data_IF_056593919399
#
_entry.id   IF_056593919399
#
_cell.length_a   1.000
_cell.length_b   1.000
_cell.length_c   1.000
_cell.angle_alpha   90.00
_cell.angle_beta   90.00
_cell.angle_gamma   90.00
#
_symmetry.space_group_name_H-M   'P 1'
#
loop_
_entity.id
_entity.type
_entity.pdbx_description
1 polymer ?
#
# COMPACT_ATOMS: atom_id res chain seq x y z
N UNK A 1 12.93 10.70 -14.40
CA UNK A 1 11.73 10.84 -14.59
C UNK A 1 11.01 12.28 -13.84
N UNK A 2 10.21 12.66 -14.53
CA UNK A 2 9.69 14.04 -13.85
C UNK A 2 8.22 13.44 -12.69
N UNK A 3 8.16 13.77 -11.70
CA UNK A 3 7.54 13.54 -10.61
C UNK A 3 6.89 14.56 -10.13
N UNK A 4 5.53 15.02 -10.48
CA UNK A 4 4.76 15.46 -9.40
C UNK A 4 4.26 15.06 -8.11
N UNK A 5 4.56 16.07 -6.57
CA UNK A 5 4.48 15.70 -5.78
C UNK A 5 2.85 15.54 -5.11
N UNK A 6 2.11 16.76 -5.98
CA UNK A 6 0.95 17.07 -5.85
C UNK A 6 -0.08 15.70 -6.49
N UNK A 7 0.36 14.48 -6.49
CA UNK A 7 -0.19 13.44 -6.96
C UNK A 7 0.53 12.18 -6.95
N UNK A 8 1.12 11.78 -5.80
CA UNK A 8 1.59 10.71 -4.99
C UNK A 8 2.39 9.69 -5.06
N UNK A 9 3.32 10.72 -5.95
CA UNK A 9 4.55 9.38 -6.44
C UNK A 9 5.64 9.20 -5.49
N UNK A 10 5.55 10.08 -4.00
CA UNK A 10 6.48 10.03 -3.49
C UNK A 10 6.80 8.80 -2.20
N UNK A 11 5.53 8.43 -1.92
CA UNK A 11 5.06 7.50 -0.98
C UNK A 11 4.67 5.97 -1.39
N UNK A 12 4.49 5.87 -2.65
CA UNK A 12 4.10 4.55 -3.77
C UNK A 12 5.81 4.16 -3.54
N UNK A 13 6.55 4.63 -3.87
CA UNK A 13 7.93 3.97 -4.42
C UNK A 13 8.67 3.72 -2.85
N UNK A 14 9.18 2.33 -2.81
CA UNK A 14 10.67 2.14 -2.11
C UNK A 14 11.18 3.00 -2.39
N UNK A 15 12.37 3.81 -1.47
CA UNK A 15 13.59 4.55 -1.80
C UNK A 15 14.90 4.31 -1.32
N UNK A 16 14.57 2.84 -0.16
CA UNK A 16 15.07 2.15 1.20
C UNK A 16 16.70 1.91 0.25
N UNK A 17 15.91 1.23 -1.42
CA UNK A 17 17.51 0.24 -1.63
C UNK A 17 18.66 1.41 -2.21
N UNK A 18 17.81 2.54 -2.59
CA UNK A 18 18.94 3.72 -3.50
C UNK A 18 19.25 4.70 -2.82
N UNK A 19 18.90 4.92 -1.32
CA UNK A 19 19.41 5.64 -0.28
C UNK A 19 18.70 5.31 1.18
N UNK A 20 19.12 4.45 2.26
CA UNK A 20 18.44 4.25 3.16
C UNK A 20 18.33 5.49 3.63
N UNK A 21 18.77 6.85 3.75
CA UNK A 21 18.54 7.78 5.13
C UNK A 21 17.97 8.93 4.95
N UNK A 22 17.07 8.39 2.69
CA UNK A 22 16.32 9.20 2.28
C UNK A 22 14.96 8.79 2.02
N UNK A 23 14.80 7.29 2.91
CA UNK A 23 13.77 7.18 3.03
C UNK A 23 12.89 7.48 4.52
N UNK A 24 13.42 7.83 4.73
CA UNK A 24 13.04 7.72 6.18
C UNK A 24 12.65 6.66 7.16
N UNK A 25 12.03 6.71 7.94
CA UNK A 25 11.52 5.81 9.20
C UNK A 25 10.28 5.82 8.87
N UNK A 26 9.28 4.94 8.45
CA UNK A 26 7.57 4.86 8.68
C UNK A 26 7.45 4.13 9.78
N UNK A 27 8.39 3.40 10.38
CA UNK A 27 8.16 2.67 11.89
C UNK A 27 9.01 3.70 12.87
N UNK A 28 8.45 4.61 13.01
CA UNK A 28 8.65 5.38 14.32
C UNK A 28 7.78 5.09 15.37
N UNK A 29 6.45 4.79 15.02
CA UNK A 29 5.20 4.01 15.56
C UNK A 29 6.18 3.34 16.94
N UNK A 30 5.50 3.33 17.78
CA UNK A 30 5.93 1.96 18.97
C UNK A 30 5.63 0.91 18.27
N UNK A 31 4.79 0.22 17.62
CA UNK A 31 4.31 -1.06 17.27
C UNK A 31 4.99 -1.22 15.82
N UNK A 32 5.95 -2.29 15.97
CA UNK A 32 6.96 -2.63 14.69
C UNK A 32 6.00 -3.06 13.72
N UNK A 33 5.93 -2.61 12.41
CA UNK A 33 4.98 -3.98 11.56
C UNK A 33 5.80 -5.11 11.73
N UNK A 34 4.92 -6.64 11.17
CA UNK A 34 5.48 -7.51 10.67
C UNK A 34 5.95 -7.85 9.66
N UNK A 35 5.18 -7.30 8.72
CA UNK A 35 6.10 -7.20 7.25
C UNK A 35 6.65 -6.07 6.89
N UNK A 36 7.94 -6.09 5.77
CA UNK A 36 9.01 -4.84 5.64
C UNK A 36 8.10 -3.81 4.47
N UNK A 37 7.05 -4.16 4.35
CA UNK A 37 6.57 -2.93 3.31
C UNK A 37 6.55 -1.49 3.66
N UNK A 38 7.08 -1.04 2.90
CA UNK A 38 7.44 0.70 3.03
C UNK A 38 6.37 1.32 2.60
N UNK A 39 5.73 2.46 3.38
CA UNK A 39 4.70 3.28 3.45
C UNK A 39 3.38 2.51 3.27
N UNK A 40 2.88 1.71 3.68
CA UNK A 40 1.97 1.11 3.57
C UNK A 40 0.45 2.05 3.61
N UNK A 41 -0.12 2.46 3.18
CA UNK A 41 -1.46 3.18 3.10
C UNK A 41 -2.30 2.15 3.48
N UNK A 42 -2.80 2.74 4.63
CA UNK A 42 -4.02 2.22 5.64
C UNK A 42 -5.38 2.29 4.49
N UNK A 43 -6.41 1.72 4.33
CA UNK A 43 -7.74 1.98 3.72
C UNK A 43 -8.67 1.74 4.76
N UNK A 44 -9.85 2.13 5.18
CA UNK A 44 -10.62 2.59 5.31
C UNK A 44 -11.60 1.05 4.81
N UNK A 45 -12.84 0.36 5.97
CA UNK A 45 -13.61 -0.49 5.56
C UNK A 45 -14.21 -0.13 4.29
N UNK A 46 -15.00 0.73 3.78
CA UNK A 46 -15.35 0.70 2.61
C UNK A 46 -14.65 0.74 1.73
N UNK A 47 -13.30 1.60 1.74
CA UNK A 47 -12.45 1.44 0.58
C UNK A 47 -12.10 0.08 0.32
N UNK A 48 -11.59 -0.58 1.15
CA UNK A 48 -11.86 -2.26 1.05
C UNK A 48 -12.82 -3.05 0.36
N UNK A 49 -13.61 -2.24 0.66
CA UNK A 49 -15.03 -3.01 0.15
C UNK A 49 -15.79 -2.75 -1.24
N UNK A 50 -15.29 -1.54 -1.44
CA UNK A 50 -15.56 -1.02 -2.57
C UNK A 50 -14.12 -1.84 -3.94
N UNK A 51 -13.01 -1.93 -3.59
CA UNK A 51 -12.45 -2.84 -3.70
C UNK A 51 -12.25 -4.10 -4.15
N UNK A 52 -12.76 -4.74 -2.80
CA UNK A 52 -13.43 -6.17 -3.50
C UNK A 52 -14.72 -6.43 -4.03
N UNK A 53 -15.77 -5.51 -4.11
CA UNK A 53 -16.84 -5.27 -4.86
C UNK A 53 -16.26 -4.49 -6.45
N UNK A 54 -15.66 -4.56 -6.22
CA UNK A 54 -14.80 -3.96 -7.62
C UNK A 54 -14.16 -5.20 -8.56
N UNK A 55 -13.67 -5.95 -7.91
CA UNK A 55 -12.62 -7.57 -8.05
C UNK A 55 -11.61 -7.23 -8.14
N UNK A 56 -10.99 -5.90 -7.41
CA UNK A 56 -9.49 -5.86 -7.18
C UNK A 56 -9.48 -6.53 -5.79
N UNK A 57 -9.71 -7.72 -4.94
CA UNK A 57 -9.09 -7.95 -4.06
C UNK A 57 -7.67 -8.63 -3.79
N UNK A 58 -7.16 -8.53 -5.19
CA UNK A 58 -5.80 -9.28 -4.98
C UNK A 58 -4.91 -8.11 -4.66
N UNK A 59 -5.50 -7.22 -5.29
CA UNK A 59 -4.40 -5.62 -4.88
C UNK A 59 -4.46 -5.24 -3.32
N UNK A 60 -4.90 -6.02 -2.70
CA UNK A 60 -4.89 -6.28 -1.19
C UNK A 60 -4.45 -6.58 -0.69
N UNK A 61 -3.09 -6.10 0.74
CA UNK A 61 -2.57 -7.20 1.61
C UNK A 61 -2.64 -7.01 3.20
N UNK A 62 -2.85 -7.22 4.15
CA UNK A 62 -2.75 -6.91 5.64
C UNK A 62 -1.76 -6.76 6.13
N UNK A 63 -1.45 -5.80 7.23
CA UNK A 63 -0.05 -5.66 8.00
C UNK A 63 -0.93 -5.75 9.85
N UNK A 64 -0.15 -6.92 9.58
CA UNK A 64 0.08 -6.97 11.28
C UNK A 64 1.15 -6.24 11.97
N UNK A 65 1.03 -6.24 13.25
CA UNK A 65 1.94 -5.96 14.36
C UNK A 65 2.43 -6.38 15.61
N UNK A 66 3.74 -6.05 16.11
CA UNK A 66 4.30 -6.86 16.99
C UNK A 66 3.46 -6.00 18.12
N UNK A 67 3.29 -6.68 18.96
CA UNK A 67 3.11 -5.93 20.58
C UNK A 67 4.03 -4.88 21.05
N UNK A 68 3.21 -3.67 21.74
CA UNK A 68 4.48 -2.50 22.43
C UNK A 68 4.24 -3.01 23.85
N UNK A 69 5.05 -2.95 24.58
CA UNK A 69 5.24 -3.33 26.06
C UNK A 69 3.87 -3.61 27.06
N UNK A 70 3.09 -2.51 26.48
CA UNK A 70 2.11 -2.56 27.48
C UNK A 70 0.17 -3.08 26.71
N UNK A 71 0.71 -3.43 25.24
CA UNK A 71 -0.66 -3.84 24.38
C UNK A 71 -0.83 -5.82 24.91
N UNK A 72 -2.00 -5.75 24.93
CA UNK A 72 -2.54 -7.51 24.84
C UNK A 72 -1.86 -8.21 23.59
N UNK A 73 -1.34 -9.41 23.44
CA UNK A 73 -1.07 -9.98 22.54
C UNK A 73 -1.42 -11.20 22.59
N UNK A 74 -1.66 -11.88 21.27
CA UNK A 74 -1.69 -13.35 20.82
C UNK A 74 -0.50 -13.92 20.35
N UNK A 75 -0.58 -15.03 20.78
CA UNK A 75 0.76 -16.22 19.91
C UNK A 75 0.12 -16.59 18.75
N UNK A 76 0.69 -16.93 17.92
CA UNK A 76 0.56 -16.96 16.42
C UNK A 76 1.29 -18.05 15.80
N UNK A 77 2.00 -19.28 15.12
CA UNK A 77 3.07 -19.09 14.54
C UNK A 77 4.60 -18.89 15.02
N UNK A 78 4.35 -18.62 16.34
CA UNK A 78 5.65 -18.51 17.22
C UNK A 78 5.99 -16.81 17.48
N UNK A 79 5.04 -16.35 16.67
CA UNK A 79 4.93 -14.75 16.40
C UNK A 79 4.04 -14.07 17.53
N UNK A 80 4.39 -13.04 18.38
CA UNK A 80 3.66 -12.56 18.62
C UNK A 80 2.70 -11.26 18.46
N UNK A 81 1.16 -11.29 18.25
CA UNK A 81 0.48 -10.08 17.38
C UNK A 81 -0.06 -9.40 18.35
N UNK A 82 -0.01 -8.10 18.17
CA UNK A 82 -0.71 -6.98 18.87
C UNK A 82 -1.92 -7.20 19.11
N UNK A 83 -3.06 -7.00 19.90
CA UNK A 83 -4.29 -7.83 20.07
C UNK A 83 -5.30 -6.42 21.04
N UNK A 84 -6.48 -6.86 20.78
CA UNK A 84 -7.11 -6.43 21.17
C UNK A 84 -8.48 -7.57 21.89
N UNK A 85 -8.65 -8.13 23.11
CA UNK A 85 -9.48 -8.87 23.56
C UNK A 85 -8.87 -10.27 23.08
N UNK A 86 -8.23 -10.75 22.81
CA UNK A 86 -7.60 -11.74 22.39
C UNK A 86 -7.80 -11.79 20.75
N UNK A 87 -7.87 -11.10 19.85
CA UNK A 87 -7.90 -10.52 18.71
C UNK A 87 -7.13 -9.86 18.21
N UNK A 88 -6.22 -10.97 17.16
CA UNK A 88 -4.90 -10.19 16.47
C UNK A 88 -5.18 -8.67 15.66
N UNK A 89 -5.03 -7.90 15.89
CA UNK A 89 -4.99 -6.43 15.18
C UNK A 89 -4.49 -6.27 13.88
N UNK A 90 -4.96 -5.49 12.80
CA UNK A 90 -4.42 -5.88 11.34
C UNK A 90 -5.35 -4.26 10.87
N UNK A 91 -4.22 -4.12 9.67
CA UNK A 91 -4.46 -2.70 8.74
C UNK A 91 -4.54 -3.41 7.53
N UNK A 92 -5.18 -2.88 6.42
CA UNK A 92 -5.30 -3.36 5.04
C UNK A 92 -4.81 -2.31 4.17
N UNK A 93 -4.07 -2.57 3.47
CA UNK A 93 -3.20 -2.14 2.54
C UNK A 93 -3.17 -2.06 1.37
N UNK A 94 -2.82 -1.25 0.41
CA UNK A 94 -2.07 -1.78 -1.22
C UNK A 94 -0.91 -2.66 -1.19
N UNK A 95 -0.82 -3.21 -2.08
CA UNK A 95 0.37 -4.00 -2.53
C UNK A 95 1.26 -3.18 -3.05
N UNK A 96 2.74 -3.25 -2.93
CA UNK A 96 3.73 -2.65 -3.56
C UNK A 96 4.77 -3.65 -4.09
N UNK A 97 4.38 -4.27 -5.42
CA UNK A 97 5.12 -5.22 -6.04
C UNK A 97 6.62 -4.73 -6.58
N UNK A 98 7.49 -5.27 -6.67
CA UNK A 98 8.71 -4.88 -7.98
C UNK A 98 8.17 -4.67 -9.07
N UNK A 99 8.75 -2.84 -9.62
CA UNK A 99 8.58 -2.39 -10.52
C UNK A 99 9.73 -2.07 -11.43
N UNK A 100 9.87 -1.73 -12.58
CA UNK A 100 10.83 -1.12 -13.41
C UNK A 100 11.25 0.33 -13.11
N UNK A 101 11.46 1.23 -12.31
CA UNK A 101 11.34 2.80 -11.71
C UNK A 101 12.13 2.95 -11.79
N UNK A 102 12.80 4.40 -12.70
CA UNK A 102 14.06 5.06 -12.37
C UNK A 102 13.63 5.95 -11.46
N UNK A 103 14.73 6.28 -10.57
CA UNK A 103 15.04 7.01 -9.39
C UNK A 103 14.82 8.96 -10.49
N UNK A 104 14.15 9.66 -9.34
CA UNK A 104 13.47 11.06 -9.95
C UNK A 104 14.94 11.59 -10.23
N UNK A 105 15.03 12.51 -11.73
CA UNK A 105 16.29 13.23 -12.02
C UNK A 105 16.84 12.07 -12.93
N UNK A 106 16.90 11.03 -12.84
CA UNK A 106 17.28 9.92 -13.81
C UNK A 106 16.66 9.27 -15.05
N UNK A 107 17.38 8.46 -15.83
CA UNK A 107 16.44 7.40 -16.89
C UNK A 107 17.66 6.44 -16.71
N UNK A 108 18.06 6.03 -15.49
CA UNK A 108 18.48 4.49 -14.67
C UNK A 108 17.03 3.87 -14.16
N UNK A 109 16.17 3.07 -14.96
CA UNK A 109 15.44 1.97 -14.16
C UNK A 109 16.04 1.03 -13.10
N UNK A 110 15.32 0.39 -12.43
CA UNK A 110 15.94 -0.12 -10.94
C UNK A 110 14.57 -0.95 -10.67
N UNK A 111 14.70 -2.11 -10.50
CA UNK A 111 13.90 -2.95 -9.78
C UNK A 111 13.18 -2.42 -8.15
N UNK A 112 12.44 -2.14 -7.18
CA UNK A 112 11.56 -0.83 -6.81
C UNK A 112 10.21 -1.56 -6.11
N UNK A 113 10.09 -1.69 -4.97
CA UNK A 113 8.70 -1.83 -4.67
C UNK A 113 8.32 -0.67 -4.76
N UNK A 114 6.78 -0.87 -5.33
CA UNK A 114 6.10 0.48 -6.12
C UNK A 114 4.68 0.16 -5.74
N UNK A 115 3.76 1.20 -5.50
CA UNK A 115 2.37 0.90 -5.29
C UNK A 115 1.62 -0.05 -6.61
N UNK A 116 1.09 -0.98 -6.57
CA UNK A 116 0.28 -1.75 -7.57
C UNK A 116 -0.34 -1.02 -8.52
N UNK A 117 -1.13 0.12 -7.87
CA UNK A 117 -1.44 1.38 -9.43
C UNK A 117 -0.46 2.37 -9.83
N UNK A 118 0.94 2.51 -9.40
CA UNK A 118 1.97 3.53 -9.30
C UNK A 118 2.01 2.96 -11.35
N UNK A 119 1.73 3.81 -12.21
CA UNK A 119 2.61 3.56 -13.59
C UNK A 119 3.98 3.67 -13.57
N UNK A 120 5.16 2.38 -13.78
CA UNK A 120 6.62 2.81 -13.49
C UNK A 120 6.94 3.56 -14.80
N UNK A 121 6.72 3.93 -15.79
CA UNK A 121 7.24 4.81 -16.52
C UNK A 121 6.74 6.07 -16.65
N UNK A 122 5.81 6.44 -16.04
CA UNK A 122 5.28 8.28 -15.68
C UNK A 122 5.16 8.49 -14.73
N UNK A 123 5.47 7.34 -13.48
CA UNK A 123 5.25 7.93 -11.73
C UNK A 123 3.94 8.63 -11.15
N UNK A 124 2.63 8.47 -12.51
CA UNK A 124 1.64 8.85 -12.20
C UNK A 124 0.32 7.29 -11.44
N UNK A 125 -0.61 7.82 -10.24
CA UNK A 125 -1.08 6.95 -10.14
C UNK A 125 -2.41 6.70 -10.93
N UNK A 126 -2.40 5.47 -11.64
CA UNK A 126 -3.04 5.20 -12.81
C UNK A 126 -4.86 5.18 -11.88
N UNK A 127 -5.27 5.42 -10.79
CA UNK A 127 -6.68 5.98 -10.30
C UNK A 127 -6.85 7.20 -9.54
N UNK A 128 -5.71 7.79 -9.73
CA UNK A 128 -5.98 8.96 -8.81
C UNK A 128 -7.02 9.58 -9.08
N UNK A 129 -7.69 10.25 -10.29
CA UNK A 129 -8.78 10.88 -10.03
C UNK A 129 -10.22 10.23 -10.59
N UNK A 130 -10.14 8.83 -9.97
CA UNK A 130 -11.45 8.14 -9.31
C UNK A 130 -11.73 8.03 -8.23
N UNK A 131 -13.17 7.62 -8.04
CA UNK A 131 -13.44 7.42 -6.58
C UNK A 131 -12.56 6.08 -5.82
N UNK A 132 -11.48 5.57 -6.50
CA UNK A 132 -10.98 4.13 -6.02
C UNK A 132 -9.71 5.29 -5.36
N UNK A 133 -9.43 6.15 -5.70
CA UNK A 133 -8.11 6.77 -4.84
C UNK A 133 -8.46 7.08 -3.50
N UNK A 134 -7.12 6.04 -2.62
CA UNK A 134 -7.23 6.26 -1.29
C UNK A 134 -7.22 7.30 -0.76
N UNK A 135 -8.29 7.62 0.26
CA UNK A 135 -8.16 8.90 1.47
C UNK A 135 -6.95 9.12 1.34
N UNK A 136 -6.59 8.62 2.33
CA UNK A 136 -5.24 8.62 3.10
C UNK A 136 -3.82 9.19 2.04
N UNK A 137 -3.72 8.48 0.67
CA UNK A 137 -3.32 9.13 -0.30
C UNK A 137 -3.46 10.53 -0.52
N UNK A 138 -4.87 10.71 -0.36
CA UNK A 138 -5.11 12.00 -0.80
C UNK A 138 -4.81 13.21 0.44
N UNK A 139 -4.55 12.86 1.61
CA UNK A 139 -4.76 13.40 2.92
C UNK A 139 -3.18 13.85 3.26
N UNK A 140 -2.67 12.80 3.12
CA UNK A 140 -1.48 11.95 3.77
C UNK A 140 -0.16 13.26 3.24
N UNK A 141 -0.12 13.60 2.63
CA UNK A 141 0.91 15.37 1.98
C UNK A 141 0.74 16.64 3.07
N UNK A 142 -0.85 17.00 3.21
CA UNK A 142 -1.01 17.98 3.85
C UNK A 142 -1.34 17.66 5.13
N UNK A 143 -1.45 16.57 5.60
CA UNK A 143 -0.89 16.51 6.87
C UNK A 143 0.48 16.41 7.59
N UNK A 144 1.43 16.19 6.50
CA UNK A 144 2.66 16.60 7.17
C UNK A 144 3.23 17.73 6.54
N UNK A 145 2.99 18.80 5.88
CA UNK A 145 2.56 20.02 6.14
C UNK A 145 1.68 20.75 7.06
N UNK A 146 0.59 20.10 7.21
CA UNK A 146 -0.13 20.79 8.96
C UNK A 146 1.00 20.60 10.08
N UNK A 147 1.59 19.73 9.76
CA UNK A 147 2.18 19.19 10.97
C UNK A 147 3.73 19.76 11.09
N UNK A 148 4.13 20.57 10.17
CA UNK A 148 5.74 20.65 9.58
C UNK A 148 6.46 19.81 9.93
N UNK A 149 6.14 18.74 9.51
CA UNK A 149 7.04 17.28 9.10
C UNK A 149 7.61 17.38 8.14
N UNK A 150 8.53 17.04 8.00
CA UNK A 150 9.56 16.16 6.72
C UNK A 150 8.83 15.84 5.88
N UNK A 151 8.32 15.95 4.50
CA UNK A 151 7.48 15.31 3.50
C UNK A 151 8.65 14.26 2.92
N UNK A 152 7.78 13.37 2.58
CA UNK A 152 8.76 11.96 1.83
C UNK A 152 9.18 12.99 0.31
N UNK A 153 8.63 13.97 -0.27
CA UNK A 153 9.34 14.80 -1.55
C UNK A 153 10.33 15.90 -0.81
N UNK A 154 9.69 16.19 0.14
CA UNK A 154 11.64 16.90 0.98
C UNK A 154 12.45 16.38 0.99
N UNK A 155 12.45 14.61 0.91
CA UNK A 155 13.44 13.83 0.91
C UNK A 155 13.84 13.38 -0.12
N UNK A 156 12.90 12.66 -1.42
CA UNK A 156 13.29 12.54 -2.35
C UNK A 156 14.24 13.77 -3.64
N UNK A 157 13.77 14.91 -3.32
CA UNK A 157 14.14 16.37 -3.21
C UNK A 157 15.87 15.82 -3.00
N UNK A 158 15.99 16.14 -1.72
CA UNK A 158 17.45 15.53 -0.56
C UNK A 158 18.14 14.77 -1.94
N UNK A 159 17.65 13.66 -1.79
CA UNK A 159 18.30 12.30 -3.27
C UNK A 159 18.60 12.59 -4.07
N UNK A 160 18.47 13.59 -4.97
CA UNK A 160 18.52 14.38 -6.36
C UNK A 160 17.22 14.13 -6.72
N UNK A 161 16.12 14.94 -6.46
CA UNK A 161 14.98 15.20 -6.89
C UNK A 161 15.31 16.29 -7.77
N UNK A 162 14.14 16.58 -8.71
CA UNK A 162 14.31 17.80 -9.72
C UNK A 162 13.27 19.04 -8.57
N UNK A 163 12.85 20.10 -9.45
CA UNK A 163 12.26 21.19 -8.68
C UNK A 163 11.12 20.84 -7.71
N UNK A 164 10.91 21.41 -6.76
CA UNK A 164 9.81 21.45 -5.55
C UNK A 164 8.13 22.03 -6.16
N UNK A 165 7.75 20.36 -6.55
CA UNK A 165 6.09 20.37 -6.66
C UNK A 165 5.06 20.52 -5.91
N UNK A 166 5.63 20.17 -4.23
CA UNK A 166 4.44 20.66 -3.23
C UNK A 166 4.34 22.44 -2.86
N UNK A 167 3.26 22.85 -3.18
CA UNK A 167 2.75 23.86 -2.43
C UNK A 167 2.97 23.79 -0.63
N UNK A 168 3.81 24.54 0.05
CA UNK A 168 4.19 24.53 0.99
C UNK A 168 2.85 24.67 2.09
N UNK A 169 1.53 25.19 2.09
CA UNK A 169 0.80 25.71 2.31
C UNK A 169 -0.20 24.22 2.43
N UNK A 170 -0.98 24.11 3.63
CA UNK A 170 -1.51 22.98 4.14
C UNK A 170 -2.76 23.72 3.70
N UNK A 171 -3.28 22.23 3.13
CA UNK A 171 -4.50 22.55 2.33
C UNK A 171 -5.88 23.01 3.71
N UNK A 172 -6.54 24.52 3.72
CA UNK A 172 -7.51 25.07 4.54
C UNK A 172 -8.27 23.44 4.64
N UNK A 173 -9.27 23.29 3.95
CA UNK A 173 -10.01 22.17 4.71
C UNK A 173 -9.15 20.44 4.71
N UNK A 174 -8.31 19.84 5.13
CA UNK A 174 -7.71 18.90 5.74
C UNK A 174 -8.53 18.23 6.44
N UNK A 175 -9.02 17.10 6.31
CA UNK A 175 -9.83 16.36 7.14
C UNK A 175 -9.21 15.90 7.94
N UNK A 176 -9.87 15.71 9.15
CA UNK A 176 -8.93 15.15 10.96
C UNK A 176 -7.97 13.80 10.46
N UNK A 177 -6.96 13.18 10.49
CA UNK A 177 -6.55 11.61 10.32
C UNK A 177 -7.64 10.57 10.26
N UNK A 178 -7.32 9.87 10.22
CA UNK A 178 -8.21 8.21 10.30
C UNK A 178 -8.01 7.75 11.52
N UNK A 179 -6.68 7.69 12.22
CA UNK A 179 -6.58 7.10 13.02
C UNK A 179 -7.12 7.72 14.65
N UNK A 180 -8.63 8.44 14.47
CA UNK A 180 -8.69 8.93 15.54
C UNK A 180 -9.94 7.88 16.35
N UNK A 181 -10.35 7.90 17.97
CA UNK A 181 -11.04 6.90 18.84
C UNK A 181 -11.82 6.22 17.94
N UNK A 182 -12.44 6.50 16.52
CA UNK A 182 -13.24 6.06 15.58
C UNK A 182 -12.72 4.78 14.70
N UNK A 183 -11.61 4.61 14.87
CA UNK A 183 -10.53 3.87 13.77
C UNK A 183 -10.93 2.21 14.08
N UNK A 184 -11.05 1.62 15.23
CA UNK A 184 -11.28 0.45 15.17
C UNK A 184 -12.53 0.14 14.42
N UNK A 185 -12.81 -0.64 14.05
CA UNK A 185 -13.46 -1.46 13.13
C UNK A 185 -13.60 -0.73 11.68
N UNK A 186 -12.76 0.19 11.62
CA UNK A 186 -13.34 1.58 10.11
C UNK A 186 -11.87 1.38 9.31
N UNK A 187 -10.84 1.70 10.22
CA UNK A 187 -9.44 1.48 9.17
C UNK A 187 -8.21 0.49 10.38
N UNK A 188 -8.60 0.05 11.55
CA UNK A 188 -7.59 -0.86 12.28
C UNK A 188 -9.01 -1.83 12.82
N UNK A 189 -8.60 -2.92 12.13
CA UNK A 189 -9.83 -4.24 12.66
C UNK A 189 -8.53 -5.34 13.58
N UNK A 190 -9.68 -6.08 14.08
CA UNK A 190 -9.20 -7.38 14.55
C UNK A 190 -9.72 -8.39 14.03
N UNK A 191 -9.01 -9.47 13.62
CA UNK A 191 -9.48 -10.74 13.42
C UNK A 191 -10.17 -12.02 14.19
N UNK A 192 -10.96 -11.69 13.76
CA UNK A 192 -12.27 -12.61 14.66
C UNK A 192 -12.22 -14.00 15.36
N UNK A 193 -11.32 -14.79 15.14
CA UNK A 193 -10.57 -16.01 15.60
C UNK A 193 -9.58 -16.24 15.26
N UNK A 194 -8.42 -16.28 15.94
CA UNK A 194 -6.95 -16.05 16.20
C UNK A 194 -6.72 -17.73 15.25
N UNK A 195 -6.88 -18.98 15.95
CA UNK A 195 -6.68 -19.99 15.29
C UNK A 195 -7.03 -20.25 14.15
N UNK A 196 -8.02 -19.64 13.24
CA UNK A 196 -7.77 -20.10 11.69
C UNK A 196 -6.79 -19.47 11.43
N UNK A 197 -5.95 -18.24 11.99
CA UNK A 197 -4.90 -17.81 10.97
C UNK A 197 -3.38 -18.94 11.84
N UNK A 198 -3.59 -20.18 12.14
CA UNK A 198 -2.48 -21.07 11.85
C UNK A 198 -2.26 -21.04 10.50
N UNK A 199 -0.63 -20.59 10.92
CA UNK A 199 0.31 -21.13 9.33
C UNK A 199 0.43 -19.54 8.87
N UNK A 200 -0.89 -18.70 8.59
CA UNK A 200 -0.88 -17.78 8.10
C UNK A 200 0.08 -16.75 8.25
N UNK A 201 0.36 -16.50 9.68
CA UNK A 201 0.85 -15.22 9.79
C UNK A 201 2.37 -15.69 9.44
N UNK A 202 2.90 -16.78 9.65
CA UNK A 202 4.31 -17.33 9.38
C UNK A 202 4.42 -16.99 7.67
N UNK A 203 3.25 -17.22 6.88
CA UNK A 203 3.51 -16.65 5.56
C UNK A 203 3.71 -15.67 4.99
N UNK A 204 2.68 -14.55 5.70
CA UNK A 204 3.31 -13.37 5.64
C UNK A 204 4.17 -12.36 5.78
N UNK A 205 4.37 -12.70 7.50
CA UNK A 205 5.72 -12.40 7.75
C UNK A 205 6.87 -12.62 6.58
N UNK A 206 7.31 -13.89 6.23
CA UNK A 206 8.50 -14.02 5.43
C UNK A 206 7.85 -14.02 3.57
N UNK A 207 6.93 -12.64 3.22
CA UNK A 207 6.29 -12.64 2.27
C UNK A 207 5.87 -13.31 1.20
N UNK A 208 5.41 -14.91 1.78
CA UNK A 208 5.21 -15.97 0.88
C UNK A 208 3.58 -16.15 1.24
N UNK A 209 2.48 -14.89 1.46
CA UNK A 209 1.41 -14.76 1.86
C UNK A 209 0.15 -15.03 0.17
N UNK A 210 -0.60 -15.94 0.50
CA UNK A 210 -1.37 -16.56 -0.60
C UNK A 210 -2.34 -15.70 -0.46
N UNK A 211 -3.02 -15.80 -2.17
CA UNK A 211 -4.28 -14.97 -2.47
C UNK A 211 -5.31 -15.24 -1.49
N UNK A 212 -5.71 -16.67 -0.82
CA UNK A 212 -6.41 -17.36 0.52
C UNK A 212 -6.01 -16.29 1.72
N UNK A 213 -4.74 -16.37 2.06
CA UNK A 213 -4.33 -15.44 3.55
C UNK A 213 -4.97 -13.80 3.10
N UNK A 214 -4.82 -13.26 2.38
CA UNK A 214 -4.92 -11.89 1.93
C UNK A 214 -6.44 -11.63 1.88
N UNK A 215 -6.77 -12.92 1.39
CA UNK A 215 -8.58 -12.68 1.27
C UNK A 215 -9.35 -12.88 2.62
N UNK A 216 -8.69 -13.72 3.73
CA UNK A 216 -8.97 -13.93 4.91
C UNK A 216 -9.22 -12.42 5.81
N UNK A 217 -8.23 -11.41 5.46
CA UNK A 217 -8.33 -10.31 6.23
C UNK A 217 -8.55 -9.06 5.01
N UNK A 218 -9.23 -9.32 4.27
CA UNK A 218 -9.94 -8.21 3.14
C UNK A 218 -11.43 -8.94 3.57
N UNK A 219 -11.85 -9.91 4.01
CA UNK A 219 -12.90 -10.14 4.40
C UNK A 219 -13.33 -9.93 5.90
N UNK A 220 -12.64 -10.15 6.72
CA UNK A 220 -12.61 -9.48 7.92
C UNK A 220 -13.37 -8.04 8.09
N UNK A 221 -12.44 -7.92 7.52
CA UNK A 221 -12.14 -5.90 7.38
C UNK A 221 -13.72 -5.35 7.06
N UNK A 222 -13.68 -6.17 5.76
CA UNK A 222 -15.13 -5.79 4.79
C UNK A 222 -16.39 -6.49 6.22
N UNK A 223 -16.52 -7.56 6.83
CA UNK A 223 -17.19 -8.07 8.13
C UNK A 223 -17.60 -6.64 9.42
N UNK A 224 -15.85 -5.86 9.11
CA UNK A 224 -16.07 -5.02 10.23
C UNK A 224 -17.14 -3.98 10.55
N UNK A 225 -17.49 -4.03 11.76
CA UNK A 225 -18.18 -2.43 12.12
C UNK A 225 -17.80 -1.20 12.76
N UNK A 226 -17.56 -0.03 12.39
CA UNK A 226 -17.13 0.66 12.63
C UNK A 226 -17.28 1.19 14.44
N UNK A 227 -16.63 1.24 15.27
CA UNK A 227 -16.66 1.74 16.64
C UNK A 227 -16.94 0.32 17.58
N UNK A 228 -16.48 -0.66 17.15
CA UNK A 228 -16.11 -2.05 17.74
C UNK A 228 -15.51 -3.11 16.91
N UNK A 229 -15.24 -4.36 17.74
CA UNK A 229 -14.61 -5.17 17.51
C UNK A 229 -15.73 -6.89 16.95
N UNK A 230 -17.32 -5.87 15.96
CA UNK A 230 -17.86 -6.78 16.07
C UNK A 230 -17.88 -7.07 14.37
N UNK A 231 -17.84 -8.44 13.87
CA UNK A 231 -17.28 -8.60 12.43
C UNK A 231 -18.57 -9.70 12.47
N UNK A 232 -19.00 -8.95 11.17
CA UNK A 232 -20.55 -9.63 10.30
C UNK A 232 -19.94 -11.34 9.53
N UNK A 233 -19.89 -12.45 10.15
CA UNK A 233 -19.34 -13.37 9.67
C UNK A 233 -19.64 -14.30 8.02
N UNK A 234 -21.35 -13.86 7.78
CA UNK A 234 -21.89 -13.58 6.41
C UNK A 234 -20.91 -12.82 5.48
N UNK A 235 -21.18 -11.77 6.01
CA UNK A 235 -20.36 -10.22 5.12
C UNK A 235 -18.83 -11.03 4.73
N UNK A 236 -18.43 -11.24 6.37
CA UNK A 236 -16.48 -11.96 5.97
C UNK A 236 -16.85 -12.62 4.78
N UNK A 237 -17.78 -13.94 4.91
CA UNK A 237 -17.06 -14.93 4.10
C UNK A 237 -17.94 -14.87 2.94
N UNK A 238 -18.31 -13.67 2.64
CA UNK A 238 -18.92 -13.38 0.71
C UNK A 238 -17.73 -12.64 1.10
N UNK A 239 -17.23 -11.69 1.15
CA UNK A 239 -16.56 -10.98 0.64
C UNK A 239 -14.70 -11.48 0.23
N UNK A 240 -14.75 -12.51 1.93
CA UNK A 240 -13.46 -13.27 1.60
C UNK A 240 -13.36 -14.08 0.03
N UNK A 241 -14.49 -14.30 -0.39
CA UNK A 241 -14.58 -15.90 -1.28
C UNK A 241 -14.10 -14.46 -2.53
N UNK A 242 -15.22 -13.57 -2.29
CA UNK A 242 -14.93 -12.70 -3.39
C UNK A 242 -13.33 -12.06 -4.07
N UNK A 243 -12.85 -11.73 -2.60
CA UNK A 243 -11.34 -11.42 -2.55
C UNK A 243 -10.64 -12.57 -3.46
N UNK A 244 -10.39 -13.53 -2.89
CA UNK A 244 -10.05 -14.78 -3.25
C UNK A 244 -10.19 -15.14 -4.68
N UNK A 245 -11.26 -15.03 -5.22
CA UNK A 245 -11.41 -15.34 -6.70
C UNK A 245 -10.94 -14.31 -7.43
N UNK A 246 -10.86 -12.96 -7.16
CA UNK A 246 -10.15 -11.94 -8.37
C UNK A 246 -9.02 -12.24 -8.56
N UNK A 247 -9.59 -12.02 -10.28
CA UNK A 247 -8.57 -12.15 -11.09
C UNK A 247 -8.70 -10.92 -12.16
N UNK A 248 -8.01 -9.61 -11.12
CA UNK A 248 -7.63 -8.22 -11.91
C UNK A 248 -6.33 -8.24 -12.63
N UNK A 249 -6.36 -6.99 -13.18
CA UNK A 249 -5.44 -6.72 -14.11
C UNK A 249 -4.10 -6.45 -13.29
N UNK A 250 -4.48 -6.26 -12.08
CA UNK A 250 -3.62 -5.74 -10.75
C UNK A 250 -2.62 -6.94 -10.27
N UNK A 251 -3.60 -8.15 -9.83
CA UNK A 251 -2.93 -9.53 -9.51
C UNK A 251 -2.12 -10.32 -10.68
N UNK A 252 -2.62 -9.90 -11.89
CA UNK A 252 -1.80 -10.67 -12.97
C UNK A 252 -0.27 -9.91 -13.54
N UNK A 253 -0.39 -8.33 -13.33
CA UNK A 253 0.67 -7.50 -13.32
C UNK A 253 1.56 -7.77 -12.15
N UNK A 254 1.25 -8.11 -11.07
CA UNK A 254 1.85 -8.09 -9.79
C UNK A 254 2.81 -9.59 -9.93
N UNK A 255 2.06 -10.84 -10.58
CA UNK A 255 2.55 -11.67 -11.07
C UNK A 255 3.75 -11.50 -12.08
N UNK A 256 3.08 -11.11 -12.94
CA UNK A 256 4.55 -11.11 -14.13
C UNK A 256 5.47 -10.08 -14.11
N UNK A 257 5.53 -9.13 -12.67
CA UNK A 257 6.44 -8.22 -12.42
C UNK A 257 7.16 -8.87 -11.38
N UNK A 258 6.78 -9.58 -10.54
CA UNK A 258 7.63 -10.50 -9.57
C UNK A 258 8.01 -11.65 -9.97
N UNK A 259 8.20 -12.30 -11.25
CA UNK A 259 8.34 -13.15 -11.92
C UNK A 259 9.52 -12.72 -12.78
N UNK A 260 9.65 -11.45 -13.18
CA UNK A 260 10.73 -11.07 -14.05
C UNK A 260 11.81 -10.04 -13.23
N UNK A 261 11.26 -9.73 -12.27
CA UNK A 261 12.20 -8.30 -10.90
C UNK A 261 13.68 -9.36 -10.52
N UNK A 262 14.72 -8.57 -11.29
CA UNK A 262 15.96 -8.97 -10.58
C UNK A 262 15.55 -8.42 -8.99
N UNK A 263 17.44 -8.49 -8.13
CA UNK A 263 17.16 -8.14 -6.83
C UNK A 263 16.44 -6.57 -6.49
N UNK A 264 16.48 -6.44 -5.50
CA UNK A 264 15.91 -5.32 -4.95
C UNK A 264 17.08 -4.30 -4.99
N UNK A 265 16.48 -2.82 -5.95
CA UNK A 265 17.60 -1.98 -6.26
C UNK A 265 18.14 -2.12 -7.42
N UNK A 266 18.29 -3.82 -8.06
CA UNK A 266 18.97 -3.50 -9.20
C UNK A 266 18.98 -2.62 -10.11
N UNK A 267 19.75 -2.37 -11.11
CA UNK A 267 19.35 -1.90 -12.20
C UNK A 267 18.78 -2.97 -13.36
N UNK A 268 17.51 -2.21 -14.14
CA UNK A 268 16.80 -3.10 -15.00
C UNK A 268 17.64 -3.14 -16.28
N UNK A 269 17.77 -4.80 -16.89
CA UNK A 269 18.98 -4.63 -17.90
C UNK A 269 18.01 -4.50 -19.18
N UNK A 270 16.87 -3.60 -18.94
CA UNK A 270 15.97 -3.27 -20.54
C UNK A 270 16.61 -1.59 -21.26
N UNK A 271 16.75 -1.63 -22.18
CA UNK A 271 16.48 0.02 -22.80
C UNK A 271 14.95 0.40 -22.70
N UNK A 272 14.86 1.62 -22.80
CA UNK A 272 14.19 2.41 -22.73
C UNK A 272 12.64 1.71 -23.40
N UNK A 273 13.28 1.60 -24.78
CA UNK A 273 12.08 1.30 -25.62
C UNK A 273 11.42 -0.18 -25.42
N UNK A 274 12.94 -1.30 -24.69
CA UNK A 274 12.04 -2.57 -24.33
C UNK A 274 11.39 -2.33 -23.28
N UNK A 275 11.91 -1.45 -22.31
CA UNK A 275 11.10 -1.36 -20.74
C UNK A 275 9.67 -0.91 -21.11
N UNK A 276 9.51 0.29 -21.44
CA UNK A 276 8.02 1.14 -21.93
C UNK A 276 6.95 -0.06 -23.15
N UNK A 277 7.76 -0.58 -24.07
CA UNK A 277 7.01 -2.11 -24.47
C UNK A 277 6.28 -3.18 -23.30
N UNK A 278 7.30 -3.12 -22.34
CA UNK A 278 6.85 -4.49 -21.27
C UNK A 278 5.80 -3.43 -20.44
N UNK A 279 6.23 -2.67 -19.87
CA UNK A 279 4.98 -1.78 -19.15
C UNK A 279 4.02 -1.80 -19.46
N UNK A 280 3.40 -1.74 -20.94
CA UNK A 280 2.64 -1.66 -21.66
C UNK A 280 1.73 -3.23 -22.19
N UNK A 281 2.51 -4.17 -22.11
CA UNK A 281 2.05 -5.56 -22.22
C UNK A 281 1.61 -6.12 -21.00
N UNK A 282 2.27 -5.98 -19.80
CA UNK A 282 2.04 -6.30 -18.55
C UNK A 282 0.97 -5.50 -17.90
N UNK A 283 1.19 -4.19 -18.61
CA UNK A 283 -0.23 -3.56 -17.30
C UNK A 283 -1.30 -2.78 -17.70
N UNK A 284 -1.18 -2.35 -19.38
CA UNK A 284 -2.29 -1.29 -20.37
C UNK A 284 -2.95 -2.14 -20.95
N UNK A 285 -1.97 -3.20 -21.62
CA UNK A 285 -2.62 -4.38 -22.43
C UNK A 285 -3.52 -5.34 -21.54
N UNK A 286 -2.72 -5.39 -20.44
CA UNK A 286 -3.84 -6.26 -19.21
C UNK A 286 -4.86 -5.64 -18.88
N UNK A 287 -5.29 -4.33 -18.89
CA UNK A 287 -6.73 -3.83 -18.69
C UNK A 287 -5.98 -2.28 -17.53
N UNK A 288 -5.06 -1.93 -17.36
CA UNK A 288 -4.75 -0.88 -16.81
C UNK A 288 -5.58 0.28 -17.65
N UNK A 289 -5.83 1.05 -16.42
CA UNK A 289 -6.29 2.35 -16.63
C UNK A 289 -5.26 3.19 -16.76
N UNK A 290 -5.74 3.92 -18.12
CA UNK A 290 -4.57 5.08 -18.67
C UNK A 290 -3.94 5.78 -17.35
N UNK A 291 -3.03 6.42 -17.45
CA UNK A 291 -2.36 7.68 -16.53
C UNK A 291 -2.94 9.55 -17.01
N UNK A 292 -3.49 10.11 -16.06
CA UNK A 292 -3.92 11.54 -16.50
C UNK A 292 -3.01 12.06 -17.45
N UNK A 293 -1.84 11.92 -17.28
CA UNK A 293 -0.59 12.92 -17.78
C UNK A 293 -0.63 14.57 -17.00
N UNK A 294 0.88 14.92 -17.06
CA UNK A 294 1.29 15.44 -15.86
C UNK A 294 0.58 16.69 -16.71
N UNK A 295 0.07 17.10 -17.87
CA UNK A 295 -0.05 18.55 -18.54
C UNK A 295 -1.83 18.97 -18.32
N UNK A 296 -2.41 17.71 -17.60
CA UNK A 296 -3.70 18.64 -17.59
C UNK A 296 -3.79 19.65 -16.63
N UNK A 297 -3.85 21.02 -17.24
CA UNK A 297 -4.31 22.28 -16.40
C UNK A 297 -5.56 22.08 -15.86
N UNK A 298 -5.50 22.46 -14.77
CA UNK A 298 -6.39 22.72 -13.65
C UNK A 298 -6.12 24.06 -13.00
#
# INVERSE_FOLDING_TARGET
MELDCEGCAGCCVDWRPLDPAAAGSDRTGPRPPLDDAYDLVPLTRDEVARFVDDGLGDALIPRLFEPAERDDSVRIDGVDLAAVDGRPVFVVGLRKPPKPVAPIGTDEPRWLDACAFLDPTTLQCRIHDTDRYPRTCSTYPGHNLDLGAETECDRVEAAGGGDRLLDDEPPEDLPAPAFGPQALGATVFAYPDPDALDGVVARLRDGAGTADDRARFAGAAVGSRPGSLSVTRDRMAEARERAREADSWVGRAIGAWTERAGDDGERVALDRDARDRLVREIEDDGGAPGTPGWNSEV
#
